data_IF_137662951537
#
_entry.id   IF_137662951537
#
_cell.length_a   1.000
_cell.length_b   1.000
_cell.length_c   1.000
_cell.angle_alpha   90.00
_cell.angle_beta   90.00
_cell.angle_gamma   90.00
#
_symmetry.space_group_name_H-M   'P 1'
#
loop_
_entity.id
_entity.type
_entity.pdbx_description
1 polymer ?
#
# COMPACT_ATOMS: atom_id res chain seq x y z
N UNK A 1 -3.33 9.69 5.36
CA UNK A 1 -2.33 10.00 3.98
C UNK A 1 -2.79 9.24 2.78
N UNK A 2 -3.06 10.23 1.85
CA UNK A 2 -2.94 9.13 0.50
C UNK A 2 -1.63 8.47 -0.08
N UNK A 3 -2.30 7.67 -0.82
CA UNK A 3 -1.55 7.14 -1.94
C UNK A 3 -0.33 8.26 -2.66
N UNK A 4 -0.92 8.82 -3.37
CA UNK A 4 -0.26 10.16 -3.81
C UNK A 4 0.57 11.04 -3.25
N UNK A 5 0.36 11.16 -1.52
CA UNK A 5 1.47 11.63 -0.34
C UNK A 5 2.69 10.81 -0.19
N UNK A 6 2.30 9.30 0.05
CA UNK A 6 2.81 8.52 -0.09
C UNK A 6 4.32 8.70 -1.02
N UNK A 7 3.58 8.34 -2.33
CA UNK A 7 4.47 7.95 -3.47
C UNK A 7 5.33 9.18 -3.81
N UNK A 8 4.32 10.62 -3.17
CA UNK A 8 5.33 12.01 -3.65
C UNK A 8 6.31 11.53 -2.37
N UNK A 9 6.74 11.65 -0.98
CA UNK A 9 6.98 11.47 -0.42
C UNK A 9 8.86 10.63 -0.68
N UNK A 10 8.28 9.55 -0.91
CA UNK A 10 8.97 8.19 -1.41
C UNK A 10 9.87 8.95 -2.31
N UNK A 11 9.30 9.71 -3.69
CA UNK A 11 10.10 10.10 -4.84
C UNK A 11 10.88 11.05 -4.32
N UNK A 12 10.49 11.90 -3.27
CA UNK A 12 11.20 13.47 -2.11
C UNK A 12 12.65 12.66 -2.14
N UNK A 13 12.24 11.92 -1.13
CA UNK A 13 13.21 10.89 -0.32
C UNK A 13 14.26 10.36 -1.30
N UNK A 14 13.88 9.30 -2.17
CA UNK A 14 14.59 9.36 -3.60
C UNK A 14 15.67 10.34 -4.30
N UNK A 15 14.97 11.19 -4.51
CA UNK A 15 15.72 12.34 -5.19
C UNK A 15 16.77 12.78 -4.28
N UNK A 16 16.39 13.37 -2.94
CA UNK A 16 17.38 13.51 -1.39
C UNK A 16 18.31 12.76 -1.59
N UNK A 17 18.20 11.33 -1.82
CA UNK A 17 19.53 10.01 -1.42
C UNK A 17 20.35 10.01 -2.67
N UNK A 18 19.98 11.16 -4.20
CA UNK A 18 20.79 10.84 -5.73
C UNK A 18 21.72 12.16 -4.69
N UNK A 19 21.69 12.72 -4.10
CA UNK A 19 22.72 14.04 -3.54
C UNK A 19 23.47 13.25 -2.32
N UNK A 20 23.30 12.35 -1.72
CA UNK A 20 24.32 12.05 -0.93
C UNK A 20 25.63 10.78 -1.99
N UNK A 21 26.72 10.86 -0.53
CA UNK A 21 27.74 10.42 -1.30
C UNK A 21 27.65 8.70 -1.67
N UNK A 22 28.53 8.17 -2.85
CA UNK A 22 27.73 7.28 -3.42
C UNK A 22 28.11 5.74 -2.94
N UNK A 23 28.65 5.82 -1.76
CA UNK A 23 29.30 4.83 -0.98
C UNK A 23 27.91 4.50 -0.27
N UNK A 24 26.62 4.93 -0.06
CA UNK A 24 25.63 5.01 1.36
C UNK A 24 23.96 5.10 0.41
N UNK A 25 24.69 5.45 -1.12
CA UNK A 25 23.08 5.42 -2.04
C UNK A 25 22.64 3.92 -1.80
N UNK A 26 23.57 2.87 -2.34
CA UNK A 26 22.99 1.74 -2.63
C UNK A 26 22.33 0.90 -1.07
N UNK A 27 22.69 1.41 0.11
CA UNK A 27 21.71 0.48 1.41
C UNK A 27 20.48 1.53 1.23
N UNK A 28 20.14 3.20 0.99
CA UNK A 28 19.02 3.58 0.92
C UNK A 28 18.35 3.44 -0.07
N UNK A 29 18.73 3.14 -1.33
CA UNK A 29 17.79 2.71 -2.50
C UNK A 29 17.28 1.22 -1.91
N UNK A 30 18.23 0.20 -1.58
CA UNK A 30 17.39 -1.23 -1.28
C UNK A 30 16.73 -0.74 -0.24
N UNK A 31 16.88 -0.09 0.97
CA UNK A 31 15.67 0.07 2.14
C UNK A 31 14.27 0.75 1.84
N UNK A 32 14.40 1.94 0.72
CA UNK A 32 13.42 2.48 -0.03
C UNK A 32 12.28 1.65 -0.97
N UNK A 33 13.06 1.01 -1.97
CA UNK A 33 12.59 -0.60 -2.45
C UNK A 33 12.08 -1.24 -1.50
N UNK A 34 12.35 -1.92 -1.14
CA UNK A 34 12.01 -2.93 0.37
C UNK A 34 10.82 -2.15 1.02
N UNK A 35 11.06 -0.91 1.78
CA UNK A 35 9.52 -0.39 2.38
C UNK A 35 8.26 -0.04 1.25
N UNK A 36 8.62 0.00 0.06
CA UNK A 36 7.84 0.63 -0.95
C UNK A 36 6.78 -0.80 -1.85
N UNK A 37 7.86 -2.07 -1.48
CA UNK A 37 7.21 -3.16 -1.78
C UNK A 37 6.23 -3.56 -0.73
N UNK A 38 6.93 -3.49 0.80
CA UNK A 38 6.14 -3.72 1.86
C UNK A 38 4.53 -2.76 1.81
N UNK A 39 4.74 -1.95 1.61
CA UNK A 39 3.49 -0.96 1.78
C UNK A 39 2.38 -1.81 0.48
N UNK A 40 3.07 -2.00 -0.37
CA UNK A 40 2.20 -2.46 -1.76
C UNK A 40 1.48 -3.71 -1.64
N UNK A 41 2.37 -4.89 -0.67
CA UNK A 41 1.86 -5.80 -0.29
C UNK A 41 0.64 -5.53 0.79
N UNK A 42 1.02 -4.59 1.99
CA UNK A 42 0.15 -4.37 2.46
C UNK A 42 -1.37 -3.97 2.08
N UNK A 43 -0.82 -2.84 0.80
CA UNK A 43 -2.40 -2.49 0.46
C UNK A 43 -3.19 -3.66 -0.24
N UNK A 44 -2.50 -4.46 -1.02
CA UNK A 44 -3.34 -5.25 -1.81
C UNK A 44 -4.15 -6.25 -0.50
N UNK A 45 -3.48 -7.15 0.75
CA UNK A 45 -4.05 -7.23 1.40
C UNK A 45 -5.13 -7.08 1.77
N UNK A 46 -5.34 -5.75 2.29
CA UNK A 46 -6.25 -4.57 2.91
C UNK A 46 -7.46 -5.05 1.45
N UNK A 47 -6.92 -4.74 0.28
CA UNK A 47 -8.10 -4.75 -1.08
C UNK A 47 -8.50 -6.01 -0.80
N UNK A 48 -8.00 -6.98 -0.80
CA UNK A 48 -8.67 -8.28 -0.58
C UNK A 48 -9.57 -8.60 0.65
N UNK A 49 -9.12 -7.71 1.74
CA UNK A 49 -10.17 -7.61 2.84
C UNK A 49 -11.38 -7.16 2.60
N UNK A 50 -11.44 -5.97 1.83
CA UNK A 50 -12.05 -4.97 1.62
C UNK A 50 -13.08 -5.50 0.41
N UNK A 51 -12.61 -6.24 -0.23
CA UNK A 51 -13.88 -7.04 -1.62
C UNK A 51 -14.16 -8.33 -0.35
N UNK A 52 -13.44 -9.15 -0.14
CA UNK A 52 -14.08 -10.35 1.02
C UNK A 52 -15.13 -9.85 2.02
N UNK A 53 -15.57 -8.37 2.80
CA UNK A 53 -16.30 -8.25 3.34
C UNK A 53 -17.51 -7.32 2.50
N UNK A 54 -16.78 -6.36 1.53
CA UNK A 54 -18.29 -6.49 0.23
C UNK A 54 -19.07 -7.30 0.40
N UNK A 55 -18.29 -8.94 -0.49
CA UNK A 55 -18.59 -10.05 -0.61
C UNK A 55 -19.78 -10.46 0.64
N UNK A 56 -19.47 -10.87 1.49
CA UNK A 56 -19.76 -11.17 3.25
C UNK A 56 -21.50 -10.41 3.19
N UNK A 57 -21.10 -8.81 2.91
CA UNK A 57 -22.02 -7.96 3.26
C UNK A 57 -23.27 -8.25 2.31
N UNK A 58 -22.97 -8.56 0.71
CA UNK A 58 -23.92 -8.86 -0.10
C UNK A 58 -24.46 -10.17 0.30
N UNK A 59 -24.02 -11.17 0.84
CA UNK A 59 -24.89 -12.28 1.21
C UNK A 59 -25.70 -11.98 2.10
N UNK A 60 -25.10 -11.02 3.44
CA UNK A 60 -25.78 -11.18 4.00
C UNK A 60 -27.42 -10.12 4.44
N UNK A 61 -27.23 -9.35 3.30
CA UNK A 61 -28.19 -8.85 2.58
C UNK A 61 -29.35 -9.62 1.62
N UNK A 62 -28.91 -10.42 1.03
CA UNK A 62 -29.75 -11.86 0.47
C UNK A 62 -30.27 -12.04 1.52
N UNK A 63 -29.73 -12.62 2.52
CA UNK A 63 -29.96 -13.49 3.77
C UNK A 63 -31.16 -13.15 4.34
N UNK A 64 -31.18 -11.68 4.61
CA UNK A 64 -31.92 -11.06 5.72
C UNK A 64 -33.47 -10.96 4.81
N UNK A 65 -32.99 -10.18 3.33
CA UNK A 65 -34.44 -10.41 2.82
C UNK A 65 -34.93 -11.35 1.87
N UNK A 66 -34.45 -12.83 2.61
CA UNK A 66 -34.90 -14.17 1.71
C UNK A 66 -36.02 -14.45 3.38
N UNK A 67 -35.57 -13.46 3.89
CA UNK A 67 -36.51 -13.96 5.78
C UNK A 67 -37.52 -13.11 6.15
N UNK A 68 -38.07 -11.94 4.56
CA UNK A 68 -39.12 -11.15 4.70
C UNK A 68 -39.98 -11.48 3.67
#
# INVERSE_FOLDING_TARGET
>A
MNEQDFQNKMTELLGQIKDLPAEERPKLERLARETQSRHERMKKTLGELQESLDQLRLTVKYLVFDLE
#
